data_IF_022890127080
#
_entry.id   IF_022890127080
#
_cell.length_a   1.000
_cell.length_b   1.000
_cell.length_c   1.000
_cell.angle_alpha   90.00
_cell.angle_beta   90.00
_cell.angle_gamma   90.00
#
_symmetry.space_group_name_H-M   'P 1'
#
loop_
_entity.id
_entity.type
_entity.pdbx_description
1 polymer ?
#
# COMPACT_ATOMS: atom_id res chain seq x y z
N UNK A 1 0.81 39.26 -36.84
CA UNK A 1 1.14 38.96 -35.51
C UNK A 1 0.13 37.63 -34.84
N UNK A 2 1.16 36.81 -34.83
CA UNK A 2 1.19 35.56 -34.73
C UNK A 2 1.29 35.19 -32.83
N UNK A 3 0.03 34.87 -32.39
CA UNK A 3 -0.16 34.52 -30.86
C UNK A 3 0.17 32.65 -31.01
N UNK A 4 1.30 32.48 -30.30
CA UNK A 4 1.44 31.31 -30.17
C UNK A 4 0.53 30.54 -28.91
N UNK A 5 -0.53 30.17 -28.88
CA UNK A 5 -1.09 29.50 -27.55
C UNK A 5 -0.08 28.60 -26.98
N UNK A 6 0.68 28.21 -26.04
CA UNK A 6 1.21 27.07 -25.55
C UNK A 6 0.47 26.69 -24.57
N UNK A 7 -0.13 25.86 -25.16
CA UNK A 7 -1.07 24.53 -24.31
C UNK A 7 0.16 23.88 -23.21
N UNK A 8 -0.15 24.43 -21.65
CA UNK A 8 0.37 23.66 -20.84
C UNK A 8 -0.21 22.59 -20.37
N UNK A 9 0.30 21.36 -21.18
CA UNK A 9 -0.26 19.98 -20.61
C UNK A 9 -0.08 19.96 -18.75
N UNK A 10 -0.93 19.74 -18.57
CA UNK A 10 -0.94 20.04 -16.86
C UNK A 10 -0.51 18.39 -16.59
N UNK A 11 0.61 18.38 -16.35
CA UNK A 11 0.80 16.70 -15.67
C UNK A 11 -0.51 16.24 -15.29
N UNK A 12 -1.02 14.99 -15.36
CA UNK A 12 -2.15 14.43 -14.74
C UNK A 12 -0.98 13.99 -13.58
N UNK A 13 -0.84 14.41 -12.60
CA UNK A 13 -0.20 13.99 -11.30
C UNK A 13 -1.23 13.03 -10.84
N UNK A 14 -0.37 11.74 -10.54
CA UNK A 14 -1.18 10.50 -10.30
C UNK A 14 -1.25 10.81 -8.61
N UNK A 15 -2.94 10.91 -8.62
CA UNK A 15 -3.33 11.97 -7.51
C UNK A 15 -2.76 10.66 -6.23
N UNK A 16 -2.18 11.25 -5.31
CA UNK A 16 -1.23 10.59 -4.17
C UNK A 16 -2.41 9.79 -3.33
N UNK A 17 -3.12 8.58 -3.19
CA UNK A 17 -3.44 8.12 -2.35
C UNK A 17 -2.77 7.90 -0.68
N UNK A 18 -1.62 7.80 -0.95
CA UNK A 18 -0.46 7.05 0.28
C UNK A 18 -1.03 8.37 1.19
N UNK A 19 -1.32 8.23 2.20
CA UNK A 19 -1.99 9.16 3.67
C UNK A 19 -0.35 10.15 3.83
N UNK A 20 -0.80 11.43 4.15
CA UNK A 20 0.53 12.12 4.19
C UNK A 20 1.77 11.75 4.62
N UNK A 21 1.31 11.42 6.02
CA UNK A 21 2.38 11.02 6.75
C UNK A 21 3.51 9.72 6.88
N UNK A 22 2.70 8.78 5.58
CA UNK A 22 3.64 7.69 5.30
C UNK A 22 4.21 8.56 4.09
N UNK A 23 4.19 9.22 3.26
CA UNK A 23 4.82 9.61 2.04
C UNK A 23 6.49 9.81 2.14
N UNK A 24 6.96 10.50 3.11
CA UNK A 24 8.60 10.43 3.42
C UNK A 24 9.31 9.18 3.55
N UNK A 25 7.97 8.06 3.80
CA UNK A 25 8.60 6.95 3.89
C UNK A 25 8.70 5.46 3.01
N UNK A 26 7.72 6.52 1.78
CA UNK A 26 7.77 5.49 0.86
C UNK A 26 8.02 6.08 -0.64
N UNK A 27 8.38 5.10 -1.59
CA UNK A 27 8.28 5.78 -3.14
C UNK A 27 7.13 6.51 -3.27
N UNK A 28 7.10 7.57 -3.96
CA UNK A 28 5.94 8.09 -4.69
C UNK A 28 5.23 6.95 -5.95
N UNK A 29 4.12 7.64 -5.81
CA UNK A 29 3.15 6.43 -6.74
C UNK A 29 4.02 6.97 -7.59
N UNK A 30 3.78 7.82 -8.49
CA UNK A 30 4.38 8.40 -9.58
C UNK A 30 5.66 7.51 -9.89
N UNK A 31 6.94 7.11 -9.07
CA UNK A 31 7.17 5.80 -9.30
C UNK A 31 7.62 5.07 -9.56
N UNK A 32 6.45 4.27 -8.90
CA UNK A 32 6.18 2.75 -8.96
C UNK A 32 5.95 2.23 -10.59
N UNK A 33 6.29 1.07 -10.73
CA UNK A 33 6.16 0.59 -11.82
C UNK A 33 5.33 -0.48 -12.24
N UNK A 34 3.60 -0.70 -12.40
CA UNK A 34 3.29 -1.11 -12.62
C UNK A 34 2.98 -2.35 -13.76
N UNK A 35 2.43 -3.64 -14.17
CA UNK A 35 2.41 -3.95 -15.42
C UNK A 35 1.36 -3.48 -16.40
N UNK A 36 0.61 -3.28 -15.75
CA UNK A 36 -0.18 -2.09 -16.66
C UNK A 36 -1.00 -1.21 -15.60
N UNK A 37 -1.90 -0.28 -16.39
CA UNK A 37 -2.61 0.47 -15.47
C UNK A 37 -4.16 -0.02 -14.81
N UNK A 38 -4.23 -1.48 -14.90
CA UNK A 38 -5.44 -2.09 -13.91
C UNK A 38 -4.59 -2.43 -12.62
N UNK A 39 -3.13 -3.00 -12.34
CA UNK A 39 -2.65 -3.18 -11.49
C UNK A 39 -2.27 -2.04 -10.57
N UNK A 40 -2.11 -0.73 -11.39
CA UNK A 40 -1.96 0.67 -10.27
C UNK A 40 -3.55 1.03 -9.71
N UNK A 41 -4.88 0.75 -10.66
CA UNK A 41 -5.91 0.99 -9.62
C UNK A 41 -5.78 -0.54 -8.59
N UNK A 42 -5.50 -1.37 -8.17
CA UNK A 42 -5.14 -2.46 -7.74
C UNK A 42 -4.45 -2.15 -6.68
N UNK A 43 -3.02 -1.38 -6.88
CA UNK A 43 -2.67 -0.66 -5.84
C UNK A 43 -3.34 0.24 -5.47
N UNK A 44 -3.82 1.41 -6.17
CA UNK A 44 -4.71 2.21 -4.90
C UNK A 44 -6.21 1.67 -4.18
N UNK A 45 -6.63 0.37 -4.82
CA UNK A 45 -7.45 -0.33 -3.73
C UNK A 45 -7.30 -0.86 -2.56
N UNK A 46 -5.69 -1.37 -2.81
CA UNK A 46 -5.13 -1.92 -1.58
C UNK A 46 -4.66 -0.71 -0.81
N UNK A 47 -4.32 0.48 -0.67
CA UNK A 47 -4.46 1.55 -0.03
C UNK A 47 -5.52 1.89 0.84
N UNK A 48 -6.93 2.42 -0.07
CA UNK A 48 -7.49 3.31 0.07
C UNK A 48 -9.38 3.11 0.33
N UNK A 49 -9.50 1.11 0.32
CA UNK A 49 -10.86 0.78 -0.36
C UNK A 49 -11.15 0.77 -1.38
N UNK A 50 -10.77 2.13 -1.85
CA UNK A 50 -11.74 2.03 -3.47
C UNK A 50 -11.55 1.67 -4.51
N UNK A 51 -12.53 1.13 -5.08
CA UNK A 51 -12.41 0.09 -5.92
C UNK A 51 -12.15 1.06 -7.34
N UNK A 52 -12.44 2.00 -7.67
CA UNK A 52 -12.59 2.77 -8.95
C UNK A 52 -12.70 2.29 -9.82
N UNK A 53 -12.44 2.31 -11.05
CA UNK A 53 -13.42 1.55 -12.51
C UNK A 53 -12.23 0.04 -12.30
N UNK A 54 -12.36 -0.64 -11.30
CA UNK A 54 -11.80 -2.34 -11.25
C UNK A 54 -13.43 -3.05 -11.04
N UNK A 55 -13.31 -3.76 -11.99
CA UNK A 55 -14.35 -4.86 -12.29
C UNK A 55 -14.21 -5.85 -11.36
N UNK A 56 -15.32 -6.66 -10.78
CA UNK A 56 -14.90 -7.81 -9.68
C UNK A 56 -14.74 -7.41 -8.61
N UNK A 57 -14.45 -6.11 -8.18
CA UNK A 57 -14.16 -5.18 -7.01
C UNK A 57 -14.76 -5.40 -5.79
N UNK A 58 -14.36 -5.42 -4.74
CA UNK A 58 -14.95 -4.81 -2.96
C UNK A 58 -14.76 -4.09 -2.41
N UNK A 59 -15.62 -3.15 -2.06
CA UNK A 59 -14.78 -2.01 -1.94
C UNK A 59 -14.93 -1.80 -0.45
N UNK A 60 -14.40 -0.71 0.43
CA UNK A 60 -13.98 -1.09 1.63
C UNK A 60 -12.92 -1.46 2.91
N UNK A 61 -13.27 -1.68 3.63
CA UNK A 61 -12.06 -2.18 4.26
C UNK A 61 -11.93 -3.71 4.51
N UNK A 62 -10.35 -4.48 4.39
CA UNK A 62 -9.52 -3.67 5.06
C UNK A 62 -8.70 -2.98 4.33
N UNK A 63 -8.48 -1.64 4.40
CA UNK A 63 -7.43 -0.97 3.55
C UNK A 63 -5.98 -0.14 4.31
N UNK A 64 -5.03 -0.17 3.93
CA UNK A 64 -3.61 0.04 4.50
C UNK A 64 -4.01 1.61 5.07
N UNK A 65 -4.26 2.01 4.84
CA UNK A 65 -4.43 3.88 5.45
C UNK A 65 -5.14 3.67 6.57
N UNK A 66 -6.38 3.09 6.49
CA UNK A 66 -6.99 2.86 7.91
C UNK A 66 -5.93 1.73 8.67
N UNK A 67 -5.26 0.59 8.62
CA UNK A 67 -4.40 -0.12 8.94
C UNK A 67 -3.31 0.54 9.70
N UNK A 68 -2.81 1.48 8.78
CA UNK A 68 -1.66 2.48 9.60
C UNK A 68 -2.10 3.45 10.83
N UNK A 69 -3.82 3.75 10.42
CA UNK A 69 -4.36 4.53 11.60
C UNK A 69 -4.41 3.80 12.66
N UNK A 70 -4.60 2.58 12.81
CA UNK A 70 -4.98 1.64 13.65
C UNK A 70 -3.84 1.35 14.72
N UNK A 71 -3.19 1.49 13.48
CA UNK A 71 -1.10 0.69 14.42
C UNK A 71 -0.87 2.12 14.96
N UNK A 72 -0.70 2.97 14.89
CA UNK A 72 -0.23 3.82 15.40
C UNK A 72 -1.29 4.55 16.91
N UNK A 73 -2.82 4.42 16.65
CA UNK A 73 -3.58 4.49 17.78
C UNK A 73 -2.99 3.38 18.76
N UNK A 74 -2.69 1.87 18.51
CA UNK A 74 -2.34 0.67 19.03
C UNK A 74 -0.73 0.76 19.70
N UNK A 75 -0.34 1.56 19.16
CA UNK A 75 1.45 1.61 19.68
C UNK A 75 1.53 2.89 20.36
N UNK A 76 0.49 4.08 20.44
CA UNK A 76 0.74 4.78 21.19
C UNK A 76 1.55 5.92 20.81
N UNK A 77 1.33 7.24 21.38
CA UNK A 77 2.70 7.96 20.76
C UNK A 77 4.57 7.82 20.71
N UNK A 78 4.54 7.02 22.25
CA UNK A 78 5.64 6.85 22.29
C UNK A 78 6.28 5.99 21.11
N UNK A 79 5.54 4.90 20.46
CA UNK A 79 6.36 4.07 19.60
C UNK A 79 5.91 4.85 18.35
N UNK A 80 5.04 5.88 18.03
CA UNK A 80 4.79 6.51 16.49
C UNK A 80 6.22 6.94 15.75
N UNK A 81 7.41 7.24 15.96
CA UNK A 81 8.20 7.13 15.63
C UNK A 81 9.41 6.29 14.93
N UNK A 82 8.93 5.02 15.25
CA UNK A 82 9.42 3.83 14.92
C UNK A 82 8.49 3.23 14.28
N UNK A 83 7.18 3.18 14.39
CA UNK A 83 5.81 2.70 14.14
C UNK A 83 5.85 2.75 12.93
N UNK A 84 5.32 4.43 12.39
CA UNK A 84 5.11 4.90 11.41
C UNK A 84 6.07 4.66 10.16
N UNK A 85 7.16 4.78 9.79
CA UNK A 85 7.81 4.30 8.50
C UNK A 85 7.95 3.13 8.66
N UNK A 86 7.71 1.67 9.41
CA UNK A 86 7.94 0.51 8.83
C UNK A 86 6.72 0.01 8.81
N UNK A 87 5.70 0.78 8.97
CA UNK A 87 3.93 0.44 9.16
C UNK A 87 3.86 1.06 7.55
N UNK A 88 4.42 1.82 7.06
CA UNK A 88 3.97 2.62 5.78
C UNK A 88 4.66 1.88 4.71
N UNK A 89 6.09 1.54 4.94
CA UNK A 89 7.07 0.96 4.03
C UNK A 89 6.50 -0.77 3.89
N UNK A 90 5.74 -1.32 4.97
CA UNK A 90 5.51 -2.70 4.66
C UNK A 90 4.06 -2.52 3.96
N UNK A 91 3.14 -1.31 4.01
CA UNK A 91 2.06 -1.02 2.61
C UNK A 91 3.03 -1.60 1.60
N UNK A 92 3.62 -0.90 1.00
CA UNK A 92 4.69 -0.55 -0.17
C UNK A 92 4.79 -1.79 -0.66
N UNK A 93 5.49 -2.78 0.04
CA UNK A 93 6.06 -3.49 0.22
C UNK A 93 4.50 -4.69 -0.59
N UNK A 94 4.04 -4.92 0.31
CA UNK A 94 2.92 -5.98 0.67
C UNK A 94 1.67 -5.31 -1.10
N UNK A 95 1.52 -3.97 -0.94
CA UNK A 95 0.38 -3.37 -1.50
C UNK A 95 0.99 -3.63 -3.27
N UNK A 96 2.60 -3.64 -3.34
CA UNK A 96 3.13 -3.56 -5.26
C UNK A 96 2.99 -4.94 -5.37
N UNK A 97 3.40 -6.08 -3.86
CA UNK A 97 3.25 -7.50 -4.48
C UNK A 97 1.70 -8.17 -4.95
N UNK A 98 0.86 -8.02 -3.83
CA UNK A 98 -0.83 -8.05 -3.68
C UNK A 98 -1.38 -7.21 -5.61
N UNK A 99 -0.60 -6.37 -5.65
CA UNK A 99 -1.55 -5.99 -6.97
C UNK A 99 -0.92 -6.81 -8.04
N UNK A 100 -0.32 -7.13 -7.92
CA UNK A 100 0.75 -7.83 -9.29
C UNK A 100 -0.52 -8.77 -10.14
N UNK A 101 -0.27 -9.25 -11.37
CA UNK A 101 -0.71 -10.32 -12.00
C UNK A 101 -1.07 -11.52 -11.18
N UNK A 102 -2.11 -11.90 -11.11
CA UNK A 102 -2.53 -13.32 -10.14
C UNK A 102 -1.68 -14.50 -10.44
N UNK A 103 -0.83 -14.55 -11.88
CA UNK A 103 -0.65 -15.63 -12.61
C UNK A 103 1.17 -15.90 -11.53
N UNK A 104 1.47 -14.47 -11.26
CA UNK A 104 3.13 -14.43 -10.57
C UNK A 104 2.88 -14.30 -9.23
N UNK A 105 1.89 -13.07 -8.61
CA UNK A 105 2.35 -12.14 -7.49
C UNK A 105 2.09 -13.18 -5.92
N UNK A 106 2.75 -13.56 -5.37
CA UNK A 106 2.97 -14.17 -4.31
C UNK A 106 2.18 -14.18 -2.79
N UNK A 107 1.95 -12.72 -2.72
CA UNK A 107 1.05 -12.45 -2.07
C UNK A 107 -0.54 -12.31 -2.54
N UNK A 108 -1.30 -13.24 -1.71
CA UNK A 108 -3.07 -13.29 -2.30
C UNK A 108 -3.91 -12.37 -1.11
N UNK A 109 -4.88 -12.55 -1.81
CA UNK A 109 -5.85 -12.00 -0.63
C UNK A 109 -5.94 -12.86 0.74
N UNK A 110 -6.22 -14.00 0.86
CA UNK A 110 -6.49 -14.97 2.07
C UNK A 110 -4.48 -14.20 3.25
N UNK A 111 -3.33 -14.17 2.46
CA UNK A 111 -2.09 -13.49 3.11
C UNK A 111 -2.33 -12.28 3.42
N UNK A 112 -3.13 -11.33 2.80
CA UNK A 112 -3.84 -9.92 3.43
C UNK A 112 -4.80 -10.16 4.57
N UNK A 113 -5.70 -11.45 4.94
CA UNK A 113 -6.42 -11.18 5.94
C UNK A 113 -5.51 -12.20 6.80
N UNK A 114 -4.39 -13.40 7.08
CA UNK A 114 -3.31 -13.83 8.06
C UNK A 114 -2.75 -12.29 8.53
N UNK A 115 -2.12 -11.47 7.12
CA UNK A 115 -1.27 -10.24 8.13
C UNK A 115 -2.18 -9.39 8.39
N UNK A 116 -3.25 -8.86 8.85
CA UNK A 116 -4.28 -8.11 8.86
C UNK A 116 -4.40 -8.78 10.49
N UNK A 117 -4.96 -10.10 10.32
CA UNK A 117 -5.23 -10.58 11.86
C UNK A 117 -4.05 -10.61 12.95
N UNK A 118 -3.12 -10.79 12.39
CA UNK A 118 -1.96 -11.21 12.98
C UNK A 118 -1.15 -9.50 13.54
N UNK A 119 -1.58 -8.47 13.18
CA UNK A 119 -1.18 -6.98 13.55
C UNK A 119 -2.66 -6.77 13.87
N UNK A 120 -3.90 -7.31 14.20
CA UNK A 120 -5.01 -6.79 15.60
C UNK A 120 -4.46 -7.92 16.90
N UNK A 121 -4.40 -9.00 16.01
CA UNK A 121 -3.88 -9.90 17.46
C UNK A 121 -2.24 -9.57 18.28
N UNK A 122 -1.55 -8.93 17.86
CA UNK A 122 -0.03 -8.44 18.03
C UNK A 122 -0.52 -7.78 19.31
N UNK A 123 -0.19 -7.44 20.84
CA UNK A 123 -0.20 -6.90 22.23
C UNK A 123 1.38 -5.88 21.88
N UNK A 124 1.95 -6.39 21.01
CA UNK A 124 3.21 -5.36 20.71
C UNK A 124 3.18 -4.81 19.08
N UNK A 125 2.88 -3.73 18.86
CA UNK A 125 2.66 -3.11 17.52
C UNK A 125 3.72 -3.57 16.41
N UNK A 126 4.64 -2.77 17.26
CA UNK A 126 5.87 -2.80 16.84
C UNK A 126 6.42 -3.94 16.00
N UNK A 127 6.62 -5.32 17.16
CA UNK A 127 7.16 -6.59 16.69
C UNK A 127 5.83 -6.99 15.97
N UNK A 128 4.86 -7.06 15.76
CA UNK A 128 3.62 -7.17 14.90
C UNK A 128 3.92 -7.28 13.36
N UNK A 129 4.11 -5.78 13.16
CA UNK A 129 4.49 -5.27 12.01
C UNK A 129 6.30 -5.79 11.54
N UNK A 130 6.88 -5.62 12.11
CA UNK A 130 8.54 -6.28 11.98
C UNK A 130 7.84 -7.78 11.59
N UNK A 131 6.96 -8.89 12.05
CA UNK A 131 7.02 -10.18 12.55
C UNK A 131 6.06 -10.31 10.68
N UNK A 132 4.97 -9.39 10.45
CA UNK A 132 4.62 -9.53 8.82
C UNK A 132 5.54 -9.18 8.11
N UNK A 133 6.33 -8.04 8.35
CA UNK A 133 7.49 -7.96 7.09
C UNK A 133 8.31 -9.10 6.39
N UNK A 134 8.81 -9.66 7.73
CA UNK A 134 9.55 -10.98 7.44
C UNK A 134 8.71 -12.39 6.73
N UNK A 135 7.51 -11.81 7.29
CA UNK A 135 6.80 -13.10 6.51
C UNK A 135 6.37 -12.87 4.83
N UNK A 136 6.23 -11.48 4.65
CA UNK A 136 6.06 -10.54 3.57
C UNK A 136 7.27 -11.05 2.41
N UNK A 137 8.39 -10.95 3.00
CA UNK A 137 9.58 -11.18 2.20
C UNK A 137 9.83 -12.04 1.78
N UNK A 138 9.91 -13.11 2.77
CA UNK A 138 9.78 -14.78 2.95
C UNK A 138 8.92 -15.10 1.69
N UNK A 139 7.61 -14.74 1.65
CA UNK A 139 6.88 -15.02 0.40
C UNK A 139 7.04 -14.36 -0.94
N UNK A 140 7.47 -13.06 -0.79
CA UNK A 140 8.31 -12.42 -1.98
C UNK A 140 9.80 -12.85 -2.83
N UNK A 141 10.49 -13.61 -1.69
CA UNK A 141 11.52 -14.23 -2.02
C UNK A 141 11.54 -15.67 -2.59
N UNK A 142 10.43 -16.36 -2.19
CA UNK A 142 10.10 -17.92 -2.36
C UNK A 142 10.17 -17.78 -3.97
N UNK A 143 10.60 -18.85 -4.68
CA UNK A 143 11.60 -19.23 -5.83
C UNK A 143 10.44 -20.55 -6.02
N UNK A 144 9.26 -20.53 -6.98
CA UNK A 144 8.37 -21.64 -7.14
C UNK A 144 9.28 -22.24 -8.06
#
# INVERSE_FOLDING_TARGET
MALAITALAGVAEAEEFVRHDCRPSVQATDGLKFENPVHALWYRRFWTGACSDLSLCIPGAPNWNEVVGRLLVKGGPSERVALLPKACRLGQLVGMEWARDRRIKRIKTDDLRTFYSTLEASGDTLRGVEQVELQARAMIASRR
#
